data_IF_687404398358
#
_entry.id   IF_687404398358
#
_cell.length_a   1.000
_cell.length_b   1.000
_cell.length_c   1.000
_cell.angle_alpha   90.00
_cell.angle_beta   90.00
_cell.angle_gamma   90.00
#
_symmetry.space_group_name_H-M   'P 1'
#
loop_
_entity.id
_entity.type
_entity.pdbx_description
1 polymer ?
#
# COMPACT_ATOMS: atom_id res chain seq x y z
N UNK A 1 22.98 -13.31 10.23
CA UNK A 1 24.21 -13.74 9.81
C UNK A 1 24.52 -15.60 9.55
N UNK A 2 25.15 -15.66 7.99
CA UNK A 2 25.10 -16.52 7.74
C UNK A 2 26.55 -17.20 7.92
N UNK A 3 27.33 -15.90 7.89
CA UNK A 3 28.47 -16.41 9.09
C UNK A 3 29.30 -15.60 10.22
N UNK A 4 29.17 -15.90 11.34
CA UNK A 4 29.10 -15.37 12.85
C UNK A 4 30.61 -14.92 12.87
N UNK A 5 31.58 -15.57 11.92
CA UNK A 5 32.99 -15.72 12.20
C UNK A 5 33.58 -14.37 11.51
N UNK A 6 32.18 -13.93 10.45
CA UNK A 6 32.65 -12.26 9.87
C UNK A 6 32.43 -11.13 11.17
N UNK A 7 33.58 -10.72 12.03
CA UNK A 7 33.76 -9.64 13.05
C UNK A 7 33.86 -8.42 11.96
N UNK A 8 34.14 -7.79 10.81
CA UNK A 8 34.25 -7.07 9.47
C UNK A 8 32.83 -6.59 9.51
N UNK A 9 31.95 -7.45 9.49
CA UNK A 9 30.56 -7.15 8.87
C UNK A 9 30.08 -6.87 10.06
N UNK A 10 29.93 -7.28 11.28
CA UNK A 10 29.15 -6.84 12.40
C UNK A 10 29.71 -5.58 12.63
N UNK A 11 30.80 -4.87 12.56
CA UNK A 11 31.64 -4.30 12.89
C UNK A 11 31.11 -2.85 11.99
N UNK A 12 30.83 -2.91 10.85
CA UNK A 12 30.48 -2.26 9.82
C UNK A 12 29.16 -1.82 9.91
N UNK A 13 27.94 -2.83 9.96
CA UNK A 13 26.51 -2.51 10.50
C UNK A 13 26.80 -1.52 11.89
N UNK A 14 27.57 -1.90 12.52
CA UNK A 14 27.06 -1.47 14.16
C UNK A 14 28.18 -0.03 13.92
N UNK A 15 28.79 0.17 13.04
CA UNK A 15 29.04 1.45 12.64
C UNK A 15 28.23 2.47 11.97
N UNK A 16 27.06 1.92 10.95
CA UNK A 16 25.90 2.43 9.90
C UNK A 16 25.05 2.87 11.55
N UNK A 17 25.14 1.68 11.68
CA UNK A 17 24.11 1.74 12.60
C UNK A 17 23.41 2.47 14.39
N UNK A 18 25.00 2.70 14.20
CA UNK A 18 25.47 3.43 15.68
C UNK A 18 24.45 2.73 17.17
N UNK A 19 24.16 1.49 17.04
CA UNK A 19 23.72 0.92 17.62
C UNK A 19 24.45 -1.21 18.18
N UNK A 20 24.06 -1.21 19.49
CA UNK A 20 24.24 -2.42 19.69
C UNK A 20 23.54 -3.30 18.88
N UNK A 21 24.36 -4.30 18.16
CA UNK A 21 23.21 -5.18 17.28
C UNK A 21 23.26 -6.40 17.79
N UNK A 22 22.72 -7.53 18.03
CA UNK A 22 21.92 -8.68 18.56
C UNK A 22 22.46 -9.74 17.11
N UNK A 23 23.41 -10.44 17.05
CA UNK A 23 23.28 -11.10 15.99
C UNK A 23 22.64 -12.46 16.03
N UNK A 24 22.06 -13.04 15.28
CA UNK A 24 21.36 -14.24 15.09
C UNK A 24 22.23 -15.04 13.51
N UNK A 25 22.20 -17.10 14.29
CA UNK A 25 22.98 -17.09 13.23
C UNK A 25 22.01 -17.94 12.16
N UNK A 26 22.01 -17.72 11.24
CA UNK A 26 21.10 -18.56 10.36
C UNK A 26 21.91 -19.14 8.99
N UNK A 27 21.28 -20.12 8.87
CA UNK A 27 21.66 -20.32 7.21
C UNK A 27 21.91 -19.60 6.39
N UNK A 28 22.78 -19.82 5.53
CA UNK A 28 23.14 -18.92 4.21
C UNK A 28 21.81 -18.80 3.18
N UNK A 29 21.26 -20.02 3.27
CA UNK A 29 19.81 -20.19 2.06
C UNK A 29 19.25 -18.86 2.40
N UNK A 30 18.40 -18.96 4.04
CA UNK A 30 17.85 -18.49 5.10
C UNK A 30 17.92 -17.09 4.92
N UNK A 31 18.78 -16.97 4.71
CA UNK A 31 19.63 -15.59 4.96
C UNK A 31 19.21 -14.54 3.41
N UNK A 32 19.70 -15.52 2.27
CA UNK A 32 19.57 -15.23 0.64
C UNK A 32 17.91 -15.18 0.78
N UNK A 33 16.79 -16.06 0.81
CA UNK A 33 15.89 -16.32 1.06
C UNK A 33 14.97 -14.98 1.74
N UNK A 34 15.51 -14.71 3.03
CA UNK A 34 14.97 -13.64 3.77
C UNK A 34 15.36 -11.95 2.98
N UNK A 35 17.00 -11.99 2.42
CA UNK A 35 17.17 -11.02 1.80
C UNK A 35 16.31 -10.47 0.50
N UNK A 36 15.89 -11.40 -0.35
CA UNK A 36 15.14 -12.08 -1.82
C UNK A 36 14.17 -11.06 -1.19
N UNK A 37 13.14 -11.53 -0.02
CA UNK A 37 11.92 -11.47 0.63
C UNK A 37 11.92 -9.80 1.07
N UNK A 38 12.61 -9.14 1.21
CA UNK A 38 12.99 -7.89 1.73
C UNK A 38 13.52 -6.78 0.94
N UNK A 39 14.35 -7.34 -0.64
CA UNK A 39 14.54 -6.74 -1.72
C UNK A 39 13.77 -6.70 -2.87
N UNK A 40 13.35 -7.95 -3.26
CA UNK A 40 12.29 -8.08 -4.08
C UNK A 40 11.33 -7.38 -4.58
N UNK A 41 10.58 -6.49 -3.54
CA UNK A 41 9.46 -5.86 -3.28
C UNK A 41 10.06 -4.73 -3.95
N UNK A 42 11.20 -4.21 -3.89
CA UNK A 42 11.71 -2.88 -4.15
C UNK A 42 12.16 -2.83 -5.58
N UNK A 43 12.99 -4.00 -6.26
CA UNK A 43 13.25 -4.44 -7.68
C UNK A 43 12.63 -4.22 -8.65
N UNK A 44 11.59 -5.33 -8.30
CA UNK A 44 10.02 -5.87 -8.85
C UNK A 44 9.28 -4.47 -9.50
N UNK A 45 9.27 -3.59 -8.55
CA UNK A 45 8.61 -2.51 -9.15
C UNK A 45 9.08 -1.18 -10.03
N UNK A 46 10.47 -1.74 -9.86
CA UNK A 46 11.50 -0.56 -10.62
C UNK A 46 11.36 -1.05 -12.16
N UNK A 47 12.14 -2.14 -11.99
CA UNK A 47 12.40 -2.95 -12.87
C UNK A 47 10.75 -2.82 -14.22
N UNK A 48 9.85 -3.26 -13.15
CA UNK A 48 8.29 -3.17 -14.15
C UNK A 48 7.71 -1.62 -14.29
N UNK A 49 8.28 -0.60 -13.91
CA UNK A 49 8.29 0.37 -14.40
C UNK A 49 8.91 0.61 -15.76
N UNK A 50 9.95 0.49 -15.57
CA UNK A 50 11.26 0.68 -16.55
C UNK A 50 10.78 -0.38 -18.38
N UNK A 51 10.54 -1.42 -17.58
CA UNK A 51 9.81 -1.95 -19.20
C UNK A 51 8.74 -1.77 -19.32
N UNK A 52 7.73 -0.94 -18.89
CA UNK A 52 6.61 0.05 -19.03
C UNK A 52 6.98 1.40 -19.73
N UNK A 53 7.69 2.07 -19.29
CA UNK A 53 8.52 3.27 -19.49
C UNK A 53 8.81 2.59 -21.30
N UNK A 54 9.73 1.95 -21.21
CA UNK A 54 10.09 1.73 -22.35
C UNK A 54 8.90 1.10 -23.92
N UNK A 55 8.27 0.38 -23.31
CA UNK A 55 6.52 0.32 -24.16
C UNK A 55 6.13 1.40 -24.40
N UNK A 56 5.78 2.15 -23.59
CA UNK A 56 5.51 3.77 -24.02
C UNK A 56 6.21 4.24 -24.99
N UNK A 57 7.27 4.01 -24.90
CA UNK A 57 8.17 4.98 -25.56
C UNK A 57 8.34 4.45 -27.12
N UNK A 58 8.34 3.08 -27.77
CA UNK A 58 8.83 2.30 -28.74
C UNK A 58 7.41 2.16 -29.42
N UNK A 59 6.15 2.64 -28.74
CA UNK A 59 4.86 2.63 -29.36
C UNK A 59 4.20 3.64 -29.29
N UNK A 60 3.70 4.75 -30.42
CA UNK A 60 3.35 5.74 -30.64
C UNK A 60 1.80 5.15 -30.74
N UNK A 61 1.60 4.05 -29.96
CA UNK A 61 -0.23 3.44 -30.36
C UNK A 61 -0.60 3.42 -29.11
N UNK A 62 -2.02 4.22 -29.33
CA UNK A 62 -3.39 3.98 -29.09
C UNK A 62 -3.02 3.69 -27.15
N UNK A 63 -2.92 3.81 -25.89
CA UNK A 63 -3.06 3.51 -24.43
C UNK A 63 -4.47 2.89 -24.25
N UNK A 64 -5.08 3.62 -25.05
CA UNK A 64 -7.17 2.84 -25.25
C UNK A 64 -6.96 1.26 -25.46
N UNK A 65 -6.45 1.15 -26.18
CA UNK A 65 -6.31 -0.14 -27.14
C UNK A 65 -5.93 -1.34 -26.08
N UNK A 66 -4.62 -0.83 -25.55
CA UNK A 66 -4.01 -2.12 -24.49
C UNK A 66 -4.93 -1.82 -23.13
N UNK A 67 -5.83 -0.82 -22.98
CA UNK A 67 -6.28 -1.15 -21.56
C UNK A 67 -8.02 -1.70 -21.55
N UNK A 68 -8.97 -2.18 -22.55
CA UNK A 68 -9.81 -1.94 -23.15
C UNK A 68 -10.11 -3.57 -23.48
N UNK A 69 -9.32 -4.29 -22.51
CA UNK A 69 -9.48 -5.79 -22.60
C UNK A 69 -9.96 -6.08 -20.77
N UNK A 70 -10.98 -6.44 -20.50
CA UNK A 70 -11.25 -6.93 -18.90
C UNK A 70 -10.32 -8.28 -18.82
N UNK A 71 -9.67 -8.55 -19.57
CA UNK A 71 -9.00 -9.84 -19.49
C UNK A 71 -7.45 -9.76 -19.61
N UNK A 72 -6.97 -8.55 -19.22
CA UNK A 72 -5.57 -8.27 -19.21
C UNK A 72 -4.74 -8.27 -18.07
N UNK A 73 -4.69 -9.63 -17.68
CA UNK A 73 -3.86 -9.94 -16.38
C UNK A 73 -2.58 -9.91 -16.63
N UNK A 74 -1.94 -9.73 -17.87
CA UNK A 74 -0.60 -10.01 -18.09
C UNK A 74 -0.10 -8.30 -18.93
N UNK A 75 -0.94 -7.59 -18.78
CA UNK A 75 -0.16 -6.12 -18.97
C UNK A 75 0.89 -5.94 -18.17
N UNK A 76 2.13 -5.45 -18.28
CA UNK A 76 2.67 -4.82 -17.37
C UNK A 76 1.97 -3.12 -16.57
N UNK A 77 1.39 -2.66 -16.59
CA UNK A 77 0.51 -1.76 -16.31
C UNK A 77 -0.07 -2.42 -15.26
N UNK A 78 -1.11 -3.64 -15.17
CA UNK A 78 -1.60 -4.50 -14.56
C UNK A 78 -0.92 -5.06 -13.41
N UNK A 79 0.72 -6.09 -13.42
CA UNK A 79 1.58 -6.32 -12.92
C UNK A 79 2.12 -5.24 -11.81
N UNK A 80 2.38 -4.06 -12.80
CA UNK A 80 2.92 -2.73 -11.66
C UNK A 80 1.97 -2.34 -10.63
N UNK A 81 0.56 -2.76 -11.17
CA UNK A 81 -0.04 -2.02 -9.63
C UNK A 81 -0.37 -2.84 -8.61
N UNK A 82 -0.30 -4.36 -9.74
CA UNK A 82 -0.72 -5.62 -8.23
C UNK A 82 0.48 -5.87 -7.35
N UNK A 83 1.96 -5.61 -7.84
CA UNK A 83 2.97 -5.26 -7.27
C UNK A 83 2.82 -4.24 -6.24
N UNK A 84 2.49 -3.05 -6.41
CA UNK A 84 1.93 -1.81 -5.91
C UNK A 84 0.78 -1.79 -4.23
N UNK A 85 -0.06 -2.79 -4.47
CA UNK A 85 -0.88 -3.28 -3.66
C UNK A 85 -0.01 -4.63 -2.90
N UNK A 86 0.08 -5.29 -3.54
CA UNK A 86 1.18 -6.64 -2.63
C UNK A 86 1.99 -5.71 -1.78
N UNK A 87 3.01 -5.05 -2.26
CA UNK A 87 4.03 -4.22 -1.47
C UNK A 87 3.05 -3.71 -0.23
N UNK A 88 2.22 -2.45 -0.64
CA UNK A 88 1.34 -1.81 0.19
C UNK A 88 0.80 -2.71 1.65
N UNK A 89 0.13 -4.15 0.57
CA UNK A 89 -0.27 -4.81 2.06
C UNK A 89 0.32 -5.39 2.80
N UNK A 90 1.99 -5.90 2.31
CA UNK A 90 3.00 -6.38 3.36
C UNK A 90 3.77 -5.62 4.11
N UNK A 91 3.45 -3.98 3.91
CA UNK A 91 4.05 -2.99 4.87
C UNK A 91 3.06 -2.58 5.67
N UNK A 92 2.10 -2.97 5.47
CA UNK A 92 0.51 -2.84 6.22
C UNK A 92 0.31 -0.95 6.50
N UNK A 93 0.06 -0.56 5.09
CA UNK A 93 0.09 0.50 4.49
C UNK A 93 -1.66 1.07 4.56
N UNK A 94 -2.14 1.97 5.42
CA UNK A 94 -3.44 2.80 4.99
C UNK A 94 -3.62 3.41 3.97
N UNK A 95 -2.82 4.18 3.24
CA UNK A 95 -2.93 5.03 1.81
C UNK A 95 -1.59 5.06 0.78
N UNK A 96 -2.32 4.38 0.13
CA UNK A 96 -1.32 4.62 -1.67
C UNK A 96 -1.57 6.31 -2.23
N UNK A 97 -0.66 6.70 -2.34
CA UNK A 97 -0.08 7.88 -3.07
C UNK A 97 0.49 7.51 -4.44
N UNK A 98 -0.24 8.08 -5.82
CA UNK A 98 0.42 8.29 -7.04
C UNK A 98 0.31 9.36 -7.22
N UNK A 99 1.47 10.39 -7.38
CA UNK A 99 1.49 11.84 -7.35
C UNK A 99 3.25 12.31 -8.83
N UNK A 100 2.51 12.64 -9.76
CA UNK A 100 3.04 13.10 -11.09
C UNK A 100 3.57 14.41 -10.43
N UNK A 101 4.90 14.46 -10.62
CA UNK A 101 5.81 15.50 -10.45
C UNK A 101 6.28 16.47 -11.71
N UNK A 102 7.38 17.45 -11.61
CA UNK A 102 7.83 17.96 -12.70
C UNK A 102 8.83 17.18 -13.84
N UNK A 103 9.73 16.38 -13.01
CA UNK A 103 9.97 15.39 -14.22
C UNK A 103 10.04 14.03 -13.46
N UNK A 104 9.99 13.60 -12.23
CA UNK A 104 9.60 12.10 -11.32
C UNK A 104 8.35 12.06 -10.88
N UNK A 105 7.76 10.69 -11.24
CA UNK A 105 6.86 10.12 -10.93
C UNK A 105 6.98 9.40 -8.93
N UNK A 106 6.53 10.46 -8.25
CA UNK A 106 6.50 10.04 -6.48
C UNK A 106 5.12 9.40 -6.64
N UNK A 107 5.74 7.70 -6.08
CA UNK A 107 4.78 6.96 -5.24
C UNK A 107 5.27 6.88 -3.70
N UNK A 108 4.19 7.09 -2.58
CA UNK A 108 4.17 7.03 -1.31
C UNK A 108 2.89 6.21 -0.49
N UNK A 109 3.79 5.56 0.29
CA UNK A 109 2.78 4.73 1.50
C UNK A 109 2.85 5.71 2.87
N UNK A 110 1.02 5.18 3.06
CA UNK A 110 1.29 5.84 4.33
C UNK A 110 1.28 4.42 5.24
N UNK A 111 2.29 4.56 6.08
CA UNK A 111 2.64 3.76 7.27
C UNK A 111 2.62 4.11 8.82
N UNK A 112 1.92 3.99 9.35
CA UNK A 112 1.40 4.11 10.85
C UNK A 112 1.35 5.69 11.20
N UNK A 113 0.99 6.20 10.00
CA UNK A 113 0.78 7.34 9.86
C UNK A 113 2.24 8.57 9.49
N UNK A 114 2.66 7.57 9.32
CA UNK A 114 4.03 8.48 8.25
C UNK A 114 4.47 8.17 6.70
N UNK A 115 4.73 9.16 6.28
CA UNK A 115 4.67 8.85 4.64
C UNK A 115 6.13 8.35 4.38
N UNK A 116 6.03 7.19 3.59
CA UNK A 116 7.37 6.36 3.16
C UNK A 116 7.43 6.75 1.56
N UNK A 117 8.02 7.63 0.50
CA UNK A 117 8.44 7.47 -0.19
C UNK A 117 9.46 6.94 -1.26
N UNK A 118 8.92 7.02 -2.19
CA UNK A 118 9.76 6.21 -3.31
C UNK A 118 9.80 7.23 -4.90
N UNK A 119 10.97 7.62 -5.23
CA UNK A 119 10.52 8.28 -6.65
C UNK A 119 11.23 7.26 -7.77
N UNK A 120 10.45 7.80 -8.70
CA UNK A 120 10.55 7.18 -9.81
C UNK A 120 11.01 8.02 -11.28
N UNK A 121 11.85 7.63 -12.08
CA UNK A 121 11.91 8.89 -13.39
C UNK A 121 11.57 8.55 -14.21
N UNK A 122 10.53 7.40 -14.25
CA UNK A 122 9.37 7.11 -15.60
C UNK A 122 8.25 7.26 -15.37
N UNK A 123 8.06 8.63 -15.10
CA UNK A 123 6.60 10.10 -15.34
C UNK A 123 5.59 9.65 -16.12
N UNK A 124 6.76 9.04 -17.32
CA UNK A 124 5.61 8.43 -18.44
C UNK A 124 4.80 7.50 -18.09
N UNK A 125 4.50 6.91 -17.40
CA UNK A 125 3.35 5.70 -16.89
C UNK A 125 2.58 6.28 -16.15
N UNK A 126 2.61 7.48 -15.48
CA UNK A 126 1.49 7.66 -14.70
C UNK A 126 0.15 8.02 -15.09
N UNK A 127 0.02 8.37 -16.36
CA UNK A 127 -1.53 7.93 -17.22
C UNK A 127 -1.85 6.90 -17.78
N UNK A 128 -1.11 5.95 -17.91
CA UNK A 128 -1.23 4.65 -17.55
C UNK A 128 -1.48 3.60 -17.05
N UNK A 129 -1.00 4.13 -15.11
CA UNK A 129 -1.48 3.68 -14.13
C UNK A 129 -3.07 4.54 -13.84
N UNK A 130 -3.38 5.67 -13.89
CA UNK A 130 -4.41 6.37 -13.85
C UNK A 130 -5.25 5.94 -14.45
N UNK A 131 -5.49 5.63 -15.68
CA UNK A 131 -6.55 5.00 -16.14
C UNK A 131 -7.15 3.63 -15.81
N UNK A 132 -5.97 2.82 -15.69
CA UNK A 132 -6.19 1.59 -15.39
C UNK A 132 -6.99 1.14 -14.19
N UNK A 133 -6.29 2.23 -13.09
CA UNK A 133 -7.55 3.13 -11.71
C UNK A 133 -8.54 2.92 -12.01
N UNK A 134 -9.22 4.34 -12.72
CA UNK A 134 -10.28 4.57 -13.36
C UNK A 134 -10.68 3.74 -13.76
N UNK A 135 -10.68 2.59 -14.50
CA UNK A 135 -11.62 1.68 -14.86
C UNK A 135 -11.78 0.58 -14.15
N UNK A 136 -11.19 0.22 -13.08
CA UNK A 136 -11.20 -0.97 -11.96
C UNK A 136 -12.23 -0.28 -11.16
N UNK A 137 -12.35 1.50 -10.81
CA UNK A 137 -13.16 2.05 -10.16
C UNK A 137 -14.52 2.61 -10.53
N UNK A 138 -14.70 2.21 -12.04
CA UNK A 138 -15.63 2.69 -12.75
C UNK A 138 -15.60 4.19 -12.58
N UNK A 139 -14.86 4.77 -12.93
CA UNK A 139 -14.41 6.44 -13.00
C UNK A 139 -14.16 7.01 -14.54
N UNK A 140 -15.01 8.09 -14.98
CA UNK A 140 -15.02 8.80 -16.36
C UNK A 140 -13.27 8.66 -16.53
N UNK A 141 -12.80 8.11 -17.69
CA UNK A 141 -11.19 7.92 -18.19
C UNK A 141 -11.24 9.57 -19.24
N UNK A 142 -12.09 9.97 -19.78
CA UNK A 142 -11.98 10.95 -20.39
C UNK A 142 -11.91 12.60 -20.02
N UNK A 143 -12.39 12.19 -18.59
CA UNK A 143 -12.59 13.51 -17.51
C UNK A 143 -11.08 13.42 -17.00
N UNK A 144 -10.65 14.59 -16.69
CA UNK A 144 -9.36 14.97 -16.28
C UNK A 144 -9.05 16.02 -15.49
N UNK A 145 -9.98 16.87 -15.49
CA UNK A 145 -10.28 18.01 -15.00
C UNK A 145 -10.71 18.80 -13.77
N UNK A 146 -11.33 17.54 -13.36
CA UNK A 146 -12.44 17.74 -12.26
C UNK A 146 -12.14 16.33 -10.92
N UNK A 147 -12.24 16.32 -9.93
CA UNK A 147 -12.21 15.44 -9.12
C UNK A 147 -12.48 14.27 -8.95
N UNK A 148 -12.43 13.43 -9.66
CA UNK A 148 -13.46 11.84 -9.14
C UNK A 148 -13.43 10.72 -7.71
N UNK A 149 -14.00 10.33 -7.28
CA UNK A 149 -14.12 8.93 -6.52
C UNK A 149 -14.81 8.39 -6.66
N UNK A 150 -14.01 7.26 -6.47
CA UNK A 150 -14.92 6.12 -6.46
C UNK A 150 -14.13 4.68 -5.45
N UNK A 151 -14.90 3.67 -5.87
CA UNK A 151 -14.63 2.35 -4.55
C UNK A 151 -14.25 0.96 -5.47
N UNK A 152 -13.36 0.10 -5.52
CA UNK A 152 -13.19 -1.42 -6.31
C UNK A 152 -12.68 -2.32 -5.14
N UNK A 153 -12.47 -3.63 -5.30
CA UNK A 153 -12.54 -4.21 -4.81
C UNK A 153 -11.44 -5.18 -5.55
N UNK A 154 -10.27 -4.98 -4.57
CA UNK A 154 -9.31 -6.33 -5.50
C UNK A 154 -9.25 -7.73 -4.09
N UNK A 155 -8.86 -8.58 -4.94
CA UNK A 155 -8.53 -10.06 -4.16
C UNK A 155 -6.74 -10.18 -4.43
N UNK A 156 -5.97 -9.97 -3.45
CA UNK A 156 -4.47 -10.79 -3.20
C UNK A 156 -4.50 -11.71 -2.77
N UNK A 157 -4.32 -12.89 -3.05
CA UNK A 157 -4.08 -14.00 -2.98
C UNK A 157 -5.09 -14.84 -2.27
N UNK A 158 -4.55 -14.45 -0.74
CA UNK A 158 -5.76 -14.56 1.09
C UNK A 158 -5.82 -13.75 1.34
N UNK A 159 -5.73 -12.27 1.03
CA UNK A 159 -6.03 -11.13 1.18
C UNK A 159 -7.23 -10.22 0.12
N UNK A 160 -8.07 -9.59 0.82
CA UNK A 160 -9.18 -9.25 0.12
C UNK A 160 -9.60 -7.41 0.69
N UNK A 161 -9.01 -6.68 -0.39
CA UNK A 161 -8.82 -4.99 0.15
C UNK A 161 -10.53 -4.73 -0.33
N UNK A 162 -11.31 -3.76 0.11
CA UNK A 162 -11.62 -2.71 -0.79
C UNK A 162 -11.02 -1.05 -0.68
N UNK A 163 -10.87 -1.23 -1.24
CA UNK A 163 -10.13 0.19 -1.69
C UNK A 163 -11.51 1.56 -2.15
N UNK A 164 -10.73 2.65 -1.75
CA UNK A 164 -11.28 3.78 -1.97
C UNK A 164 -10.62 4.44 -2.74
N UNK A 165 -10.74 4.84 -3.82
CA UNK A 165 -10.12 5.94 -4.76
C UNK A 165 -10.36 7.25 -4.85
N UNK A 166 -9.72 8.23 -5.22
CA UNK A 166 -9.97 9.76 -5.63
C UNK A 166 -8.80 9.87 -6.10
N UNK A 167 -9.23 10.72 -7.28
CA UNK A 167 -8.26 11.48 -7.71
C UNK A 167 -8.32 13.02 -8.23
N UNK A 168 -7.14 13.82 -8.59
CA UNK A 168 -7.74 15.09 -8.45
C UNK A 168 -6.55 15.49 -9.69
N UNK A 169 -6.99 16.40 -10.20
CA UNK A 169 -6.06 17.23 -11.01
C UNK A 169 -5.46 17.93 -10.54
N UNK A 170 -3.52 18.11 -11.12
CA UNK A 170 -2.67 18.80 -10.31
C UNK A 170 -2.01 19.29 -11.82
N UNK A 171 -1.29 20.10 -11.50
CA UNK A 171 -0.08 21.12 -12.23
C UNK A 171 0.56 20.26 -13.34
N UNK A 172 1.14 18.63 -12.89
CA UNK A 172 2.23 18.21 -13.46
C UNK A 172 1.20 16.25 -13.73
N UNK A 173 -0.17 16.46 -13.90
CA UNK A 173 -0.74 15.49 -14.08
C UNK A 173 -2.02 15.28 -13.65
N UNK A 174 -2.68 14.26 -12.92
CA UNK A 174 -3.64 13.51 -12.31
C UNK A 174 -3.21 12.95 -11.16
N UNK A 175 -2.91 13.50 -9.77
CA UNK A 175 -2.57 12.61 -8.61
C UNK A 175 -3.45 11.61 -8.00
N UNK A 176 -3.45 10.60 -7.61
CA UNK A 176 -4.24 9.51 -7.02
C UNK A 176 -3.87 9.21 -6.18
N UNK A 177 -4.99 9.17 -4.82
CA UNK A 177 -5.11 8.81 -3.65
C UNK A 177 -5.75 7.42 -3.16
N UNK A 178 -5.22 6.66 -2.51
CA UNK A 178 -6.21 5.01 -2.16
C UNK A 178 -6.05 4.78 -1.22
N UNK A 179 -7.21 4.77 -0.11
CA UNK A 179 -7.14 4.41 0.96
C UNK A 179 -7.43 2.79 1.29
N UNK A 180 -6.85 1.58 1.29
CA UNK A 180 -6.75 0.28 1.73
C UNK A 180 -7.29 -0.04 3.00
N UNK A 181 -8.69 -1.07 2.38
CA UNK A 181 -9.02 -1.46 3.70
C UNK A 181 -8.82 -3.09 3.57
N UNK A 182 -8.42 -3.98 4.48
CA UNK A 182 -8.12 -5.30 4.50
C UNK A 182 -9.42 -5.58 5.70
N UNK A 183 -10.27 -6.08 4.56
CA UNK A 183 -11.39 -6.83 5.09
C UNK A 183 -11.22 -8.68 5.18
N UNK A 184 -10.55 -9.33 5.04
CA UNK A 184 -9.54 -10.43 4.94
C UNK A 184 -10.24 -10.96 6.68
N UNK A 185 -9.99 -10.41 7.84
CA UNK A 185 -9.90 -10.70 8.78
C UNK A 185 -11.57 -9.88 9.24
N UNK A 186 -12.54 -10.31 9.28
CA UNK A 186 -13.97 -9.66 9.87
C UNK A 186 -13.66 -8.62 11.08
N UNK A 187 -14.74 -8.00 11.41
CA UNK A 187 -14.90 -7.64 12.60
C UNK A 187 -14.03 -8.12 14.17
N UNK A 188 -13.23 -7.30 14.27
CA UNK A 188 -12.31 -8.07 15.53
C UNK A 188 -13.31 -7.66 16.56
N UNK A 189 -12.86 -8.86 17.09
CA UNK A 189 -14.04 -9.22 18.65
C UNK A 189 -13.26 -8.06 19.52
N UNK A 190 -14.54 -7.97 20.64
CA UNK A 190 -13.91 -6.78 21.75
C UNK A 190 -12.09 -7.63 22.55
N UNK A 191 -12.41 -8.30 22.52
CA UNK A 191 -11.15 -9.23 23.10
C UNK A 191 -9.94 -8.77 22.69
N UNK A 192 -9.92 -8.64 21.06
CA UNK A 192 -8.56 -8.50 20.17
C UNK A 192 -8.19 -6.67 20.52
N UNK A 193 -8.86 -6.18 20.59
CA UNK A 193 -8.49 -4.61 21.24
C UNK A 193 -7.59 -4.35 22.04
N UNK A 194 -6.80 -5.22 22.74
CA UNK A 194 -5.68 -4.77 24.03
C UNK A 194 -6.43 -3.93 24.78
N UNK A 195 -7.60 -3.71 25.36
CA UNK A 195 -7.92 -3.07 26.48
C UNK A 195 -7.54 -3.57 27.78
N UNK A 196 -7.31 -3.19 28.76
CA UNK A 196 -7.07 -3.15 30.07
C UNK A 196 -8.50 -3.80 30.22
N UNK A 197 -8.41 -5.05 31.32
CA UNK A 197 -9.72 -5.94 31.52
C UNK A 197 -10.78 -4.75 32.50
N UNK A 198 -10.03 -3.64 33.14
CA UNK A 198 -10.83 -3.15 34.04
C UNK A 198 -11.91 -2.10 33.05
N UNK A 199 -11.28 -1.81 31.90
CA UNK A 199 -12.19 -0.85 30.91
C UNK A 199 -13.04 -1.53 29.93
N UNK A 200 -12.46 -2.84 29.80
CA UNK A 200 -13.07 -3.61 29.27
C UNK A 200 -14.45 -4.01 29.79
N UNK A 201 -14.42 -4.34 31.09
CA UNK A 201 -15.27 -4.85 31.92
C UNK A 201 -16.65 -3.64 32.05
N UNK A 202 -16.06 -2.29 32.21
CA UNK A 202 -17.00 -1.16 32.54
C UNK A 202 -17.68 -1.07 30.99
N UNK A 203 -16.67 -1.29 29.77
CA UNK A 203 -17.52 -1.10 28.44
C UNK A 203 -18.51 -2.39 27.94
N UNK A 204 -17.72 -3.54 28.30
CA UNK A 204 -19.26 -4.22 28.02
C UNK A 204 -20.12 -4.01 29.25
N UNK A 205 -20.16 -3.65 30.35
CA UNK A 205 -21.23 -3.29 30.76
C UNK A 205 -22.13 -2.17 30.50
N UNK A 206 -21.58 -1.49 29.63
CA UNK A 206 -22.07 0.01 29.45
C UNK A 206 -23.24 -0.01 28.01
N UNK A 207 -22.40 -1.55 26.95
CA UNK A 207 -22.70 -1.43 25.86
C UNK A 207 -24.28 -2.19 25.95
N UNK A 208 -24.52 -2.77 27.23
CA UNK A 208 -25.49 -3.87 27.14
C UNK A 208 -26.81 -2.94 27.85
N UNK A 209 -26.59 -2.08 28.17
CA UNK A 209 -27.88 -0.94 29.12
C UNK A 209 -28.63 -0.76 28.29
N UNK A 210 -30.27 -0.98 28.43
CA UNK A 210 -31.10 -1.01 27.07
C UNK A 210 -31.32 0.07 27.02
N UNK A 211 -30.50 1.51 27.31
CA UNK A 211 -30.57 3.07 27.20
C UNK A 211 -29.72 4.05 27.39
N UNK A 212 -29.14 4.79 26.46
CA UNK A 212 -27.71 5.26 26.95
C UNK A 212 -27.30 5.65 25.63
N UNK A 213 -26.11 7.06 25.36
CA UNK A 213 -25.53 7.60 25.18
C UNK A 213 -24.35 7.18 25.12
N UNK A 214 -23.31 6.67 24.28
CA UNK A 214 -21.83 6.41 24.30
C UNK A 214 -21.54 6.72 23.23
N UNK A 215 -20.19 7.41 23.43
CA UNK A 215 -19.43 8.46 22.65
C UNK A 215 -18.20 7.95 22.58
N UNK A 216 -17.80 7.89 21.41
CA UNK A 216 -16.33 7.15 21.24
C UNK A 216 -15.64 8.13 20.27
N UNK A 217 -14.66 8.97 21.32
CA UNK A 217 -13.95 10.07 20.53
C UNK A 217 -12.75 9.97 20.53
N UNK A 218 -12.15 11.02 19.73
CA UNK A 218 -10.74 10.54 19.10
C UNK A 218 -10.07 11.09 17.39
N UNK A 219 -9.04 11.42 17.32
CA UNK A 219 -8.41 11.34 15.84
C UNK A 219 -8.81 10.61 14.59
N UNK A 220 -8.24 11.57 13.39
CA UNK A 220 -8.72 10.27 12.58
C UNK A 220 -7.60 9.32 12.87
N UNK A 221 -7.71 7.76 12.37
CA UNK A 221 -7.15 6.55 12.50
C UNK A 221 -6.99 5.99 13.88
N UNK A 222 -7.54 6.74 14.94
CA UNK A 222 -7.82 6.16 16.17
C UNK A 222 -8.42 5.01 17.02
N UNK A 223 -8.83 4.27 15.85
CA UNK A 223 -9.52 3.44 16.35
C UNK A 223 -10.74 3.00 16.69
N UNK A 224 -11.64 4.08 16.37
CA UNK A 224 -13.11 4.69 17.21
C UNK A 224 -14.00 3.40 16.10
N UNK A 225 -13.91 3.56 14.88
CA UNK A 225 -14.93 2.36 13.95
C UNK A 225 -14.25 0.94 14.69
N UNK A 226 -13.28 0.69 14.40
CA UNK A 226 -12.78 -0.92 14.77
C UNK A 226 -13.51 -0.93 16.48
N UNK A 227 -13.16 -0.23 17.59
CA UNK A 227 -13.87 -0.24 18.24
C UNK A 227 -15.62 -0.32 18.29
N UNK A 228 -16.05 0.36 18.01
CA UNK A 228 -17.16 0.14 17.80
C UNK A 228 -18.33 -1.45 16.70
N UNK A 229 -16.94 -1.00 15.86
CA UNK A 229 -17.43 -2.75 15.03
C UNK A 229 -17.36 -3.86 16.18
N UNK A 230 -16.28 -4.19 16.71
CA UNK A 230 -15.99 -4.75 17.77
C UNK A 230 -17.14 -5.03 19.13
N UNK A 231 -17.84 -3.97 19.47
CA UNK A 231 -18.43 -4.03 20.64
C UNK A 231 -20.12 -4.88 20.08
#
# INVERSE_FOLDING_TARGET
MADPTNLFAYDEISRVLKRRIRQAVVRESDLLDLLDRAYQAHEGITSLAEELDEQLSDRDVNLEAMLQTAEASETPVFKLLHHLFEDALQRRASDIHIEPDETVLRIRNRIDGLLHERIMNEKRIAPALIQRLKILSELDISEKRLPQDGRFHIKLGRHSLDIRISTMPTQHGEAVVMRLLDQTHGAPKLNDLSMPEAIRTQWERLIHHQHGMLLVTGPTGSGKTTTLYAS
#
